data_IF_508528922999
#
_entry.id   IF_508528922999
#
_cell.length_a   1.000
_cell.length_b   1.000
_cell.length_c   1.000
_cell.angle_alpha   90.00
_cell.angle_beta   90.00
_cell.angle_gamma   90.00
#
_symmetry.space_group_name_H-M   'P 1'
#
loop_
_entity.id
_entity.type
_entity.pdbx_description
1 polymer ?
#
# COMPACT_ATOMS: atom_id res chain seq x y z
N UNK A 1 4.34 24.77 11.30
CA UNK A 1 3.11 23.85 10.89
C UNK A 1 3.12 22.53 10.08
N UNK A 2 3.20 21.76 10.39
CA UNK A 2 3.16 20.78 8.58
C UNK A 2 1.69 21.27 8.32
N UNK A 3 1.99 21.42 7.22
CA UNK A 3 0.34 21.09 6.25
C UNK A 3 -0.48 20.38 6.52
N UNK A 4 -1.80 20.25 6.90
CA UNK A 4 -2.30 19.20 7.19
C UNK A 4 -2.60 18.31 6.03
N UNK A 5 -2.66 18.74 4.50
CA UNK A 5 -2.81 18.45 3.27
C UNK A 5 -1.27 17.40 2.53
N UNK A 6 -0.41 17.44 3.71
CA UNK A 6 0.75 16.62 3.13
C UNK A 6 1.05 15.59 3.58
N UNK A 7 0.27 14.60 4.64
CA UNK A 7 0.04 13.70 4.80
C UNK A 7 0.00 11.96 4.05
N UNK A 8 0.96 11.09 4.32
CA UNK A 8 0.73 9.99 3.09
C UNK A 8 0.26 9.28 4.20
N UNK A 9 -0.09 8.01 4.29
CA UNK A 9 -0.33 6.78 5.22
C UNK A 9 0.54 5.87 3.83
N UNK A 10 1.31 5.14 4.22
CA UNK A 10 2.17 4.47 3.27
C UNK A 10 2.39 2.60 3.62
N UNK A 11 2.03 1.95 2.51
CA UNK A 11 3.28 0.62 2.86
C UNK A 11 4.16 0.17 2.27
N UNK A 12 4.84 -0.63 2.38
CA UNK A 12 5.59 -1.01 1.41
C UNK A 12 6.82 0.00 1.50
N UNK A 13 7.11 0.67 2.76
CA UNK A 13 8.09 1.99 2.52
C UNK A 13 9.54 1.45 2.89
N UNK A 14 9.38 -0.03 3.20
CA UNK A 14 10.87 -0.83 3.31
C UNK A 14 11.26 -1.29 1.91
N UNK A 15 10.67 -1.44 1.11
CA UNK A 15 10.79 -2.09 -0.67
C UNK A 15 11.43 -1.01 -1.25
N UNK A 16 11.79 -2.33 -2.09
CA UNK A 16 12.95 -0.72 -3.79
C UNK A 16 12.05 0.26 -3.67
N UNK A 17 11.37 0.10 -4.12
CA UNK A 17 10.52 0.95 -5.25
C UNK A 17 9.57 1.81 -4.21
N UNK A 18 9.17 1.15 -2.70
CA UNK A 18 8.50 2.12 -1.82
C UNK A 18 9.98 3.09 -0.91
N UNK A 19 10.63 2.90 -0.74
CA UNK A 19 12.03 3.43 0.30
C UNK A 19 12.19 5.07 -1.27
N UNK A 20 12.38 4.53 -3.01
CA UNK A 20 12.52 5.86 -3.57
C UNK A 20 11.64 6.65 -3.90
N UNK A 21 10.40 6.37 -3.41
CA UNK A 21 8.87 7.07 -3.45
C UNK A 21 9.22 7.64 -1.97
N UNK A 22 9.16 7.06 -1.35
CA UNK A 22 9.25 7.74 0.46
C UNK A 22 10.23 8.57 0.62
N UNK A 23 11.46 8.34 -0.13
CA UNK A 23 12.24 9.87 -0.49
C UNK A 23 12.00 10.87 -1.20
N UNK A 24 11.44 10.70 -2.22
CA UNK A 24 11.15 11.97 -3.33
C UNK A 24 9.84 12.28 -2.58
N UNK A 25 9.02 11.59 -1.95
CA UNK A 25 8.02 12.40 -1.22
C UNK A 25 8.39 13.49 0.13
N UNK A 26 9.26 13.08 0.55
CA UNK A 26 9.67 13.78 1.68
C UNK A 26 10.90 15.22 1.49
N UNK A 27 11.50 15.06 0.15
CA UNK A 27 11.73 16.04 -0.57
C UNK A 27 10.93 17.19 -1.12
N UNK A 28 9.72 16.93 -1.17
CA UNK A 28 8.30 17.68 -2.05
C UNK A 28 7.75 18.14 -0.12
N UNK A 29 8.28 17.56 0.73
CA UNK A 29 7.83 18.29 1.94
C UNK A 29 6.53 17.09 2.56
N UNK A 30 6.32 16.16 2.38
CA UNK A 30 5.11 15.33 2.86
C UNK A 30 5.59 14.47 4.37
N UNK A 31 4.36 14.44 5.32
CA UNK A 31 5.23 13.72 6.33
C UNK A 31 4.38 12.27 5.87
N UNK A 32 5.14 11.21 6.68
CA UNK A 32 4.76 9.82 6.04
C UNK A 32 4.45 8.81 7.13
N UNK A 33 3.76 8.06 7.34
CA UNK A 33 3.26 6.72 8.63
C UNK A 33 3.37 5.53 7.69
N UNK A 34 4.33 5.26 7.93
CA UNK A 34 5.19 3.89 7.10
C UNK A 34 4.76 2.38 8.09
N UNK A 35 3.71 2.04 7.69
CA UNK A 35 2.95 0.60 8.46
C UNK A 35 4.37 -0.05 7.80
N UNK A 36 4.58 -0.87 9.14
CA UNK A 36 5.92 -1.57 8.50
C UNK A 36 5.33 -3.04 9.47
N UNK A 37 5.50 -4.13 9.15
CA UNK A 37 5.40 -5.47 9.66
C UNK A 37 6.57 -5.77 11.27
N UNK A 38 6.10 -6.03 12.66
CA UNK A 38 6.52 -5.94 13.51
C UNK A 38 7.86 -6.20 13.89
N UNK A 39 8.27 -7.20 12.88
CA UNK A 39 9.88 -7.70 13.01
C UNK A 39 10.70 -6.97 11.86
N UNK A 40 10.19 -6.00 10.76
CA UNK A 40 10.68 -4.83 9.87
C UNK A 40 11.50 -3.68 10.94
N UNK A 41 12.79 -3.29 11.03
CA UNK A 41 13.77 -2.67 11.44
C UNK A 41 13.45 -1.62 10.38
N UNK A 42 13.06 -0.32 10.75
CA UNK A 42 13.81 0.73 9.13
C UNK A 42 15.09 1.16 9.66
N UNK A 43 15.38 1.06 8.38
CA UNK A 43 16.88 1.78 8.14
C UNK A 43 16.90 3.45 8.15
N UNK A 44 15.81 3.47 7.52
CA UNK A 44 15.51 5.52 7.31
C UNK A 44 15.22 5.74 8.36
N UNK A 45 15.95 6.84 9.04
CA UNK A 45 15.18 7.33 10.13
C UNK A 45 15.23 8.91 9.65
N UNK A 46 13.97 9.67 10.23
CA UNK A 46 13.71 10.74 9.38
C UNK A 46 12.19 11.76 10.19
N UNK A 47 12.76 12.83 10.75
CA UNK A 47 11.55 13.71 11.46
C UNK A 47 10.36 13.36 10.82
N UNK A 48 10.16 13.14 9.40
CA UNK A 48 9.09 13.66 8.39
C UNK A 48 8.24 11.26 8.42
N UNK A 49 8.88 11.11 9.18
CA UNK A 49 7.94 9.48 9.00
C UNK A 49 8.25 9.10 10.57
N UNK A 50 6.76 8.62 10.71
CA UNK A 50 6.09 7.89 11.30
C UNK A 50 6.16 6.39 10.93
N UNK A 51 6.95 5.70 12.21
CA UNK A 51 6.49 3.80 11.47
C UNK A 51 5.75 3.78 12.74
N UNK A 52 5.25 3.13 11.98
CA UNK A 52 3.68 2.06 13.36
C UNK A 52 3.57 0.76 12.50
N UNK A 53 3.58 -0.32 13.11
CA UNK A 53 3.39 -1.86 13.33
C UNK A 53 2.06 -1.56 12.31
N UNK A 54 1.63 -2.66 11.26
CA UNK A 54 0.58 -2.76 10.93
C UNK A 54 -0.75 -3.26 11.32
N UNK A 55 -0.39 -3.91 12.80
CA UNK A 55 -1.23 -4.48 13.59
C UNK A 55 -1.97 -3.32 14.72
N UNK A 56 -1.77 -2.32 14.48
CA UNK A 56 -1.12 -0.96 15.32
C UNK A 56 -2.60 0.10 14.38
N UNK A 57 -2.27 -0.46 13.00
CA UNK A 57 -3.49 0.24 12.22
C UNK A 57 -4.21 0.84 12.06
N UNK A 58 -5.42 0.31 13.22
CA UNK A 58 -6.84 0.43 13.74
C UNK A 58 -6.51 1.78 14.56
N UNK A 59 -5.08 1.98 15.64
CA UNK A 59 -5.17 3.18 16.27
C UNK A 59 -4.63 4.21 15.46
N UNK A 60 -4.81 4.41 14.39
CA UNK A 60 -4.47 5.76 13.29
C UNK A 60 -5.79 6.32 13.59
N UNK A 61 -7.16 5.69 13.50
CA UNK A 61 -8.83 5.92 12.87
C UNK A 61 -8.98 6.92 14.15
N UNK A 62 -8.30 6.13 15.57
CA UNK A 62 -8.63 7.25 16.34
C UNK A 62 -8.42 8.19 17.23
N UNK A 63 -7.54 9.41 16.16
CA UNK A 63 -6.46 10.30 16.27
C UNK A 63 -7.60 11.49 15.50
N UNK A 64 -8.15 10.93 14.64
CA UNK A 64 -9.37 12.04 13.80
C UNK A 64 -8.26 12.65 12.55
N UNK A 65 -7.72 11.41 12.35
CA UNK A 65 -6.41 12.15 11.17
C UNK A 65 -6.94 12.53 10.19
N UNK A 66 -6.33 13.44 9.81
CA UNK A 66 -6.38 13.86 8.04
C UNK A 66 -5.27 13.27 7.49
N UNK A 67 -5.28 12.62 6.42
CA UNK A 67 -4.56 11.94 5.43
C UNK A 67 -4.99 12.55 3.86
N UNK A 68 -3.77 12.70 3.50
CA UNK A 68 -4.16 13.25 2.10
C UNK A 68 -3.93 12.19 1.10
N UNK A 69 -3.68 11.00 1.14
CA UNK A 69 -3.60 9.89 0.43
C UNK A 69 -2.81 8.55 1.07
N UNK A 70 -3.53 7.38 0.86
CA UNK A 70 -3.21 6.27 1.01
C UNK A 70 -2.22 5.53 -0.69
N UNK A 71 -1.48 5.10 0.22
CA UNK A 71 -0.27 4.64 -0.88
C UNK A 71 0.08 3.22 -0.74
N UNK A 72 -0.32 2.00 -1.31
CA UNK A 72 0.01 0.51 -1.33
C UNK A 72 1.12 0.04 -2.00
N UNK A 73 1.98 0.10 -1.51
CA UNK A 73 3.26 -0.92 -2.27
C UNK A 73 3.30 -1.85 -1.59
N UNK A 74 2.93 -2.40 -0.66
CA UNK A 74 3.18 -3.93 0.13
C UNK A 74 3.01 -4.72 -0.79
N UNK A 75 3.34 -5.99 -0.70
CA UNK A 75 3.17 -6.83 -1.87
C UNK A 75 3.99 -8.23 -0.93
N UNK A 76 4.11 -9.15 -1.37
CA UNK A 76 4.37 -10.41 -0.94
C UNK A 76 3.68 -11.63 -2.36
N UNK A 77 5.30 -11.85 -2.96
CA UNK A 77 5.72 -12.39 -4.10
C UNK A 77 5.42 -13.98 -4.22
N UNK A 78 5.19 -14.46 -2.91
CA UNK A 78 5.01 -15.75 -2.83
C UNK A 78 6.52 -16.73 -2.97
N UNK A 79 7.28 -15.48 -2.94
CA UNK A 79 8.93 -16.16 -2.82
C UNK A 79 8.72 -17.15 -1.53
N UNK A 80 10.07 -18.03 -1.43
CA UNK A 80 10.58 -18.62 -0.18
C UNK A 80 9.39 -19.98 0.19
N UNK A 81 8.28 -20.29 -1.02
CA UNK A 81 7.05 -21.29 -0.45
C UNK A 81 5.59 -20.30 1.13
N UNK A 82 5.91 -19.17 0.90
CA UNK A 82 5.01 -18.16 1.79
C UNK A 82 3.72 -19.24 1.26
N UNK A 83 2.86 -19.46 2.80
CA UNK A 83 1.57 -19.64 2.72
C UNK A 83 0.53 -18.73 1.33
N UNK A 84 -0.21 -19.52 1.04
CA UNK A 84 -1.40 -18.49 0.75
C UNK A 84 -1.99 -18.03 1.21
N UNK A 85 -2.80 -18.26 2.39
CA UNK A 85 -2.92 -17.33 3.28
C UNK A 85 -2.56 -16.33 3.97
N UNK A 86 -1.32 -16.21 4.17
CA UNK A 86 -0.22 -15.28 3.95
C UNK A 86 0.23 -14.09 2.74
N UNK A 87 0.22 -14.70 1.54
CA UNK A 87 0.19 -13.87 0.63
C UNK A 87 -0.98 -13.26 0.44
N UNK A 88 -2.44 -13.29 0.90
CA UNK A 88 -3.54 -13.10 0.58
C UNK A 88 -4.08 -11.85 1.70
N UNK A 89 -3.48 -12.07 3.26
CA UNK A 89 -3.29 -11.50 4.09
C UNK A 89 -2.69 -9.90 3.26
N UNK A 90 -1.98 -10.15 2.87
CA UNK A 90 -0.28 -9.24 2.61
C UNK A 90 -1.60 -8.69 1.03
N UNK A 91 -1.93 -9.58 0.35
CA UNK A 91 -2.00 -8.28 -1.03
C UNK A 91 -3.48 -8.29 -1.25
N UNK A 92 -4.31 -8.68 -0.43
CA UNK A 92 -5.69 -8.56 -0.79
C UNK A 92 -6.35 -7.93 0.63
N UNK A 93 -6.08 -8.79 1.83
CA UNK A 93 -6.95 -8.13 3.54
C UNK A 93 -6.47 -7.03 4.09
N UNK A 94 -4.56 -6.71 3.50
CA UNK A 94 -4.66 -5.75 3.81
C UNK A 94 -4.78 -4.15 3.26
N UNK A 95 -4.71 -4.35 2.11
CA UNK A 95 -5.35 -3.20 1.14
C UNK A 95 -6.89 -3.06 1.43
N UNK A 96 -7.67 -4.16 1.32
CA UNK A 96 -8.99 -3.86 1.41
C UNK A 96 -9.35 -3.09 2.49
N UNK A 97 -8.79 -3.33 3.86
CA UNK A 97 -8.46 -2.57 5.13
C UNK A 97 -8.32 -1.20 4.91
N UNK A 98 -6.95 -1.18 3.96
CA UNK A 98 -6.77 0.35 4.17
C UNK A 98 -7.88 1.18 3.51
N UNK A 99 -8.76 0.72 2.11
CA UNK A 99 -9.72 1.64 1.71
C UNK A 99 -11.02 1.50 2.64
N UNK A 100 -11.66 1.01 3.80
CA UNK A 100 -11.98 0.57 4.10
C UNK A 100 -11.74 1.87 5.51
N UNK A 101 -10.91 2.18 6.00
CA UNK A 101 -10.33 3.01 6.66
C UNK A 101 -10.01 4.33 6.27
N UNK A 102 -10.82 4.50 4.62
CA UNK A 102 -10.68 5.69 4.25
C UNK A 102 -11.51 7.04 4.47
N UNK A 103 -13.07 6.56 5.18
CA UNK A 103 -13.71 7.75 5.55
C UNK A 103 -13.18 8.23 7.06
N UNK A 104 -12.78 7.40 7.96
CA UNK A 104 -12.25 7.85 9.58
C UNK A 104 -10.69 8.58 9.19
N UNK A 105 -10.00 7.94 8.18
CA UNK A 105 -8.73 9.24 7.86
C UNK A 105 -8.97 10.43 7.01
N UNK A 106 -10.56 10.54 6.61
CA UNK A 106 -10.64 12.07 5.57
C UNK A 106 -10.04 12.03 4.30
N UNK A 107 -9.77 10.73 3.75
CA UNK A 107 -9.03 10.68 2.40
C UNK A 107 -10.12 10.63 1.47
N UNK A 108 -9.74 10.76 0.50
CA UNK A 108 -10.41 9.77 -0.97
C UNK A 108 -9.52 9.42 -1.76
N UNK A 109 -8.21 9.69 -1.72
CA UNK A 109 -6.96 9.25 -2.86
C UNK A 109 -6.22 7.77 -2.60
N UNK A 110 -6.30 7.14 -3.02
CA UNK A 110 -5.99 5.65 -3.03
C UNK A 110 -4.87 5.18 -4.21
N UNK A 111 -3.30 5.09 -3.98
CA UNK A 111 -2.75 4.43 -4.98
C UNK A 111 -2.35 3.36 -4.71
N UNK A 112 -2.31 1.83 -5.61
CA UNK A 112 -2.11 0.94 -4.92
C UNK A 112 -0.69 0.56 -6.28
N UNK A 113 -0.16 -0.47 -6.15
CA UNK A 113 0.73 -0.73 -7.46
C UNK A 113 0.26 -2.56 -7.35
N UNK A 114 0.30 -2.84 -9.02
CA UNK A 114 -0.02 -3.75 -9.75
C UNK A 114 0.83 -4.48 -10.81
N UNK A 115 0.86 -5.68 -10.82
CA UNK A 115 2.01 -6.40 -11.61
C UNK A 115 1.18 -6.51 -13.19
N UNK A 116 3.14 -6.45 -13.84
CA UNK A 116 2.77 -6.95 -15.42
C UNK A 116 2.55 -8.05 -15.53
N UNK A 117 2.42 -9.21 -14.91
CA UNK A 117 2.10 -10.66 -14.91
C UNK A 117 0.69 -10.09 -15.39
N UNK A 118 -0.32 -10.14 -14.70
CA UNK A 118 -1.51 -9.68 -14.84
C UNK A 118 -2.10 -9.70 -16.46
N UNK A 119 -1.01 -9.43 -17.27
CA UNK A 119 -0.92 -9.26 -19.12
C UNK A 119 -1.40 -10.95 -19.41
N UNK A 120 -0.32 -12.27 -18.88
CA UNK A 120 0.31 -12.96 -19.61
C UNK A 120 -0.39 -14.85 -18.63
N UNK A 121 -1.74 -14.15 -18.09
CA UNK A 121 -2.20 -14.86 -17.05
C UNK A 121 -2.20 -16.23 -17.38
N UNK A 122 -2.60 -16.64 -18.77
CA UNK A 122 -2.63 -17.82 -19.29
C UNK A 122 -1.98 -19.24 -19.44
N UNK A 123 -0.90 -18.40 -19.35
CA UNK A 123 0.62 -19.22 -19.80
C UNK A 123 1.67 -19.14 -18.93
N UNK A 124 1.97 -18.73 -18.03
CA UNK A 124 2.27 -18.80 -16.99
C UNK A 124 2.50 -19.64 -15.57
N UNK A 125 3.34 -20.50 -14.98
CA UNK A 125 3.36 -21.08 -14.09
C UNK A 125 3.72 -20.93 -13.29
N UNK A 126 4.48 -19.75 -13.28
CA UNK A 126 5.01 -18.63 -11.79
C UNK A 126 4.50 -17.92 -11.08
N UNK A 127 4.23 -18.21 -9.79
CA UNK A 127 3.68 -16.85 -8.94
C UNK A 127 2.16 -16.70 -9.16
N UNK A 128 1.38 -17.81 -9.82
CA UNK A 128 0.23 -18.15 -9.94
C UNK A 128 -0.79 -17.42 -8.51
N UNK A 129 -0.43 -17.53 -7.34
CA UNK A 129 -1.33 -17.21 -5.54
C UNK A 129 -1.10 -15.44 -5.73
N UNK A 130 0.12 -14.96 -6.21
CA UNK A 130 0.34 -13.91 -6.26
C UNK A 130 -0.33 -13.26 -7.40
N UNK A 131 -0.58 -13.75 -8.50
CA UNK A 131 -1.58 -13.12 -9.93
C UNK A 131 -2.77 -12.89 -9.22
N UNK A 132 -3.34 -14.06 -8.91
CA UNK A 132 -4.69 -14.06 -8.15
C UNK A 132 -4.95 -13.12 -7.68
N UNK A 133 -4.33 -12.49 -5.95
CA UNK A 133 -4.62 -12.05 -5.43
C UNK A 133 -4.43 -10.56 -6.00
N UNK A 134 -3.55 -10.26 -6.53
CA UNK A 134 -3.46 -8.78 -7.22
C UNK A 134 -4.98 -9.10 -7.70
N UNK A 135 -4.97 -9.56 -8.86
CA UNK A 135 -6.31 -9.27 -9.45
C UNK A 135 -7.98 -9.58 -8.17
N UNK A 136 -7.66 -10.46 -7.40
CA UNK A 136 -8.81 -10.17 -6.67
C UNK A 136 -8.89 -8.97 -5.67
N UNK A 137 -8.10 -8.23 -5.47
CA UNK A 137 -7.94 -6.93 -5.01
C UNK A 137 -8.24 -6.00 -5.76
N UNK A 138 -7.86 -5.89 -6.91
CA UNK A 138 -8.29 -5.17 -7.78
C UNK A 138 -10.11 -5.61 -7.89
N UNK A 139 -10.49 -6.41 -8.51
CA UNK A 139 -11.88 -6.89 -7.96
C UNK A 139 -12.61 -5.81 -6.87
N UNK A 140 -12.36 -6.21 -5.70
CA UNK A 140 -12.75 -5.38 -4.57
C UNK A 140 -12.34 -3.78 -4.42
N UNK A 141 -11.45 -3.81 -4.80
CA UNK A 141 -11.69 -1.98 -5.18
C UNK A 141 -12.33 -1.24 -5.87
N UNK A 142 -12.81 -2.08 -7.40
CA UNK A 142 -14.25 -1.47 -8.37
C UNK A 142 -15.14 -1.27 -7.57
N UNK A 143 -15.36 -2.53 -6.41
CA UNK A 143 -16.88 -2.53 -5.81
C UNK A 143 -16.57 -1.38 -4.98
N UNK A 144 -15.63 -0.96 -4.14
CA UNK A 144 -15.63 -0.15 -3.41
C UNK A 144 -15.64 1.15 -3.65
N UNK A 145 -15.27 1.42 -5.00
CA UNK A 145 -15.50 2.64 -5.96
C UNK A 145 -16.36 2.89 -6.24
N UNK A 146 -17.55 1.55 -6.93
CA UNK A 146 -18.98 2.02 -6.90
C UNK A 146 -20.08 2.26 -6.28
N UNK A 147 -19.14 2.15 -4.58
CA UNK A 147 -20.22 2.53 -3.73
C UNK A 147 -19.65 3.52 -3.26
N UNK A 148 -18.75 3.94 -3.54
CA UNK A 148 -17.72 5.45 -2.60
C UNK A 148 -17.19 6.25 -4.06
N UNK A 149 -18.21 6.99 -4.98
CA UNK A 149 -18.10 7.69 -6.17
C UNK A 149 -17.42 8.71 -5.76
N UNK A 150 -16.73 9.34 -4.76
CA UNK A 150 -15.70 10.94 -4.42
C UNK A 150 -14.46 10.21 -4.31
N UNK A 151 -13.65 8.46 -4.37
CA UNK A 151 -13.35 7.87 -4.35
C UNK A 151 -12.06 8.03 -5.94
N UNK A 152 -10.91 8.78 -5.63
CA UNK A 152 -10.42 8.57 -6.62
C UNK A 152 -9.04 7.34 -6.11
N UNK A 153 -9.18 6.31 -7.24
CA UNK A 153 -8.60 5.16 -6.99
C UNK A 153 -7.60 4.92 -8.20
N UNK A 154 -6.49 4.74 -7.98
CA UNK A 154 -5.37 4.66 -8.91
C UNK A 154 -4.70 3.79 -8.20
N UNK A 155 -4.60 2.41 -9.84
CA UNK A 155 -4.31 0.99 -9.88
C UNK A 155 -2.70 1.54 -10.83
N UNK A 156 -1.53 1.24 -9.91
CA UNK A 156 -0.50 1.58 -10.98
C UNK A 156 0.31 0.46 -11.43
N UNK A 157 0.30 -0.35 -12.62
CA UNK A 157 0.64 -0.92 -13.36
C UNK A 157 1.76 -0.97 -13.66
N UNK A 158 3.03 -2.05 -12.64
CA UNK A 158 4.34 -1.56 -13.01
C UNK A 158 4.94 -2.78 -13.47
N UNK A 159 6.20 -2.01 -14.69
CA UNK A 159 6.55 -2.82 -15.61
C UNK A 159 7.76 -2.81 -15.46
N UNK A 160 8.36 -3.99 -15.32
CA UNK A 160 9.65 -4.48 -14.80
C UNK A 160 11.24 -3.29 -14.18
N UNK A 161 10.38 -3.25 -13.20
CA UNK A 161 11.30 -2.17 -12.25
C UNK A 161 12.48 -2.57 -11.96
N UNK A 162 13.28 -2.01 -12.04
CA UNK A 162 14.62 -1.94 -11.63
C UNK A 162 15.64 -0.78 -10.88
N UNK A 163 16.95 -1.13 -10.42
CA UNK A 163 17.75 0.45 -10.46
C UNK A 163 18.45 -0.02 -9.22
N UNK A 164 19.14 1.10 -8.05
CA UNK A 164 19.88 1.23 -7.28
C UNK A 164 19.01 1.84 -6.12
#
# INVERSE_FOLDING_TARGET
>A
MLDVNKKILMTGATSFVGTHLLHSLIKEGYSIIALKRPITEPTIINTLIEWLNIQDIEKICQSSMNIHAIVHIATDYGRNRTPISEQYKCNVLLPTRLLELMPALKTKFFISTDSFFGKYEKHYGYMRSYMASKRHFVELSKIYVEEHPDVCFINLRLEHVYGE
#
